data_IF_061520086366
#
_entry.id   IF_061520086366
#
_cell.length_a   1.000
_cell.length_b   1.000
_cell.length_c   1.000
_cell.angle_alpha   90.00
_cell.angle_beta   90.00
_cell.angle_gamma   90.00
#
_symmetry.space_group_name_H-M   'P 1'
#
loop_
_entity.id
_entity.type
_entity.pdbx_description
1 polymer ?
#
# COMPACT_ATOMS: atom_id res chain seq x y z
N UNK A 1 9.82 18.04 -34.66
CA UNK A 1 8.34 18.48 -33.56
C UNK A 1 7.24 17.31 -33.91
N UNK A 2 6.96 16.85 -32.37
CA UNK A 2 5.83 15.49 -32.46
C UNK A 2 4.40 16.80 -32.43
N UNK A 3 3.44 15.97 -33.67
CA UNK A 3 2.37 17.02 -33.44
C UNK A 3 1.18 16.69 -32.52
N UNK A 4 0.73 18.03 -31.51
CA UNK A 4 0.07 17.87 -30.48
C UNK A 4 -1.63 17.37 -30.95
N UNK A 5 -1.96 16.32 -29.94
CA UNK A 5 -3.17 15.89 -29.99
C UNK A 5 -4.31 16.16 -29.24
N UNK A 6 -5.32 16.80 -29.37
CA UNK A 6 -5.91 17.80 -29.31
C UNK A 6 -7.07 16.59 -28.21
N UNK A 7 -7.56 16.97 -27.13
CA UNK A 7 -8.41 16.16 -26.30
C UNK A 7 -7.19 14.81 -25.40
N UNK A 8 -5.82 15.38 -25.44
CA UNK A 8 -4.92 14.02 -24.60
C UNK A 8 -4.51 15.07 -23.44
N UNK A 9 -5.34 14.72 -22.11
CA UNK A 9 -4.39 15.16 -20.67
C UNK A 9 -3.26 14.62 -20.36
N UNK A 10 -2.19 15.08 -20.84
CA UNK A 10 -1.21 14.27 -20.52
C UNK A 10 -1.61 14.45 -18.52
N UNK A 11 -1.13 13.46 -18.07
CA UNK A 11 -1.31 12.99 -16.56
C UNK A 11 -0.37 13.86 -16.05
N UNK A 12 -0.80 14.43 -15.20
CA UNK A 12 0.53 15.77 -14.34
C UNK A 12 -0.07 15.73 -12.93
N UNK A 13 1.21 15.77 -12.25
CA UNK A 13 0.52 15.88 -10.36
C UNK A 13 0.10 16.83 -10.74
N UNK A 14 -0.39 17.15 -9.18
CA UNK A 14 -1.21 18.23 -8.72
C UNK A 14 -0.57 19.40 -8.13
N UNK A 15 -0.63 20.37 -8.48
CA UNK A 15 0.28 21.36 -7.72
C UNK A 15 0.01 21.02 -6.08
N UNK A 16 0.68 20.91 -5.49
CA UNK A 16 0.78 20.74 -3.63
C UNK A 16 0.52 22.07 -3.04
N UNK A 17 0.62 22.14 -1.88
CA UNK A 17 0.51 23.68 -1.16
C UNK A 17 2.46 24.29 -1.27
N UNK A 18 2.04 25.43 -1.69
CA UNK A 18 3.99 26.31 -1.85
C UNK A 18 4.89 25.40 -2.63
N UNK A 19 4.14 24.96 -3.58
CA UNK A 19 4.96 24.44 -4.45
C UNK A 19 5.49 23.29 -4.40
N UNK A 20 4.96 22.35 -3.38
CA UNK A 20 5.32 21.08 -3.00
C UNK A 20 5.54 20.04 -3.59
N UNK A 21 6.63 19.29 -3.61
CA UNK A 21 6.83 17.70 -4.20
C UNK A 21 5.46 16.64 -3.92
N UNK A 22 5.49 16.11 -5.16
CA UNK A 22 4.41 15.10 -4.74
C UNK A 22 5.60 13.97 -4.23
N UNK A 23 4.90 13.35 -2.63
CA UNK A 23 5.78 12.64 -1.55
C UNK A 23 6.33 11.24 -2.89
N UNK A 24 7.43 11.19 -2.65
CA UNK A 24 7.91 9.82 -3.35
C UNK A 24 8.88 9.22 -2.46
N UNK A 25 8.89 8.14 -2.71
CA UNK A 25 10.02 7.02 -1.68
C UNK A 25 11.34 8.05 -1.09
N UNK A 26 11.87 9.01 -2.50
CA UNK A 26 12.84 9.48 -2.47
C UNK A 26 12.92 10.82 -1.50
N UNK A 27 11.45 11.19 -1.35
CA UNK A 27 10.67 12.71 -0.06
C UNK A 27 10.59 12.42 1.02
N UNK A 28 10.30 10.81 1.26
CA UNK A 28 9.50 10.34 2.63
C UNK A 28 10.92 10.57 3.47
N UNK A 29 10.23 10.76 4.74
CA UNK A 29 10.89 10.59 6.22
C UNK A 29 11.61 9.46 6.56
N UNK A 30 11.09 8.54 6.02
CA UNK A 30 11.03 6.94 5.67
C UNK A 30 10.99 6.22 4.54
N UNK A 31 12.29 5.45 4.38
CA UNK A 31 12.54 4.62 3.51
C UNK A 31 11.64 3.57 3.51
N UNK A 32 11.41 2.73 2.09
CA UNK A 32 10.40 1.89 2.03
C UNK A 32 8.88 1.93 1.84
N UNK A 33 8.05 0.90 1.57
CA UNK A 33 6.63 1.16 2.18
C UNK A 33 6.22 0.86 3.49
N UNK A 34 5.98 1.90 3.95
CA UNK A 34 5.12 1.64 5.21
C UNK A 34 4.05 0.39 5.21
N UNK A 35 4.90 -0.74 6.55
CA UNK A 35 4.14 -1.87 6.52
C UNK A 35 3.01 -1.72 6.15
N UNK A 36 1.54 -2.49 5.16
CA UNK A 36 0.66 -2.89 5.08
C UNK A 36 -0.07 -2.64 6.50
N UNK A 37 0.51 -3.38 7.45
CA UNK A 37 0.40 -3.18 8.99
C UNK A 37 0.45 -1.75 9.70
N UNK A 38 0.80 -1.00 8.71
CA UNK A 38 1.13 0.26 9.65
C UNK A 38 2.41 -0.13 11.05
N UNK A 39 1.96 0.30 11.79
CA UNK A 39 2.39 -0.08 13.62
C UNK A 39 2.70 -1.19 14.00
N UNK A 40 2.09 -2.28 13.20
CA UNK A 40 2.12 -4.00 13.71
C UNK A 40 3.33 -3.98 13.42
N UNK A 41 4.57 -4.67 14.71
CA UNK A 41 5.16 -4.84 14.71
C UNK A 41 5.13 -6.81 14.80
N UNK A 42 5.60 -7.45 14.02
CA UNK A 42 5.30 -8.95 14.73
C UNK A 42 6.90 -9.92 14.61
N UNK A 43 6.09 -10.78 14.96
CA UNK A 43 5.79 -11.41 15.31
C UNK A 43 4.22 -11.58 16.09
N UNK A 44 2.69 -11.45 15.64
CA UNK A 44 2.22 -11.43 16.56
C UNK A 44 2.06 -12.10 17.98
N UNK A 45 1.36 -12.19 19.13
CA UNK A 45 0.99 -13.15 20.04
C UNK A 45 0.14 -14.25 19.18
N UNK A 46 0.34 -15.19 20.11
CA UNK A 46 -0.75 -16.62 19.11
C UNK A 46 -2.32 -16.38 19.40
N UNK A 47 -2.32 -15.35 20.87
CA UNK A 47 -4.05 -15.03 21.43
C UNK A 47 -4.32 -13.61 20.15
N UNK A 48 -3.43 -13.36 19.78
CA UNK A 48 -3.72 -11.78 18.40
C UNK A 48 -4.39 -12.88 17.29
N UNK A 49 -3.48 -13.91 16.85
CA UNK A 49 -3.53 -14.15 15.32
C UNK A 49 -4.88 -14.32 14.90
N UNK A 50 -6.30 -14.83 15.45
CA UNK A 50 -7.36 -14.94 15.07
C UNK A 50 -7.34 -16.33 14.44
N UNK A 51 -6.43 -16.84 14.30
CA UNK A 51 -6.00 -18.19 13.89
C UNK A 51 -6.87 -19.63 13.89
N UNK A 52 -7.57 -20.04 13.11
CA UNK A 52 -8.08 -21.33 13.98
C UNK A 52 -7.48 -22.31 12.74
N UNK A 53 -6.85 -23.87 13.48
CA UNK A 53 -6.39 -24.46 12.52
C UNK A 53 -7.55 -25.54 11.85
N UNK A 54 -7.30 -26.00 10.89
CA UNK A 54 -8.73 -26.46 10.10
C UNK A 54 -8.80 -27.69 10.57
N UNK A 55 -9.73 -28.68 10.91
CA UNK A 55 -9.90 -30.08 11.25
C UNK A 55 -10.68 -31.00 10.30
N UNK A 56 -10.37 -31.53 10.11
CA UNK A 56 -11.50 -32.57 8.73
C UNK A 56 -12.06 -33.27 10.00
N UNK A 57 -13.69 -33.57 10.08
CA UNK A 57 -14.37 -34.21 10.20
C UNK A 57 -14.85 -35.08 9.06
N UNK A 58 -14.66 -36.85 9.58
CA UNK A 58 -14.91 -38.15 8.99
C UNK A 58 -15.99 -38.14 9.25
N UNK A 59 -16.87 -38.70 8.31
CA UNK A 59 -18.81 -39.10 8.33
C UNK A 59 -18.15 -40.43 8.61
N UNK A 60 -18.75 -40.66 9.70
CA UNK A 60 -18.77 -41.72 10.36
C UNK A 60 -20.00 -42.84 10.25
N UNK A 61 -20.69 -42.13 9.50
CA UNK A 61 -22.54 -42.86 8.89
C UNK A 61 -22.09 -43.95 7.82
#
# INVERSE_FOLDING_TARGET
>A
MAKGRPGRVDPHWPEGPDGGHPVTELTSDVQGALSPFGTVTFPLPVEDLGYTHPVTEINKS
#
